data_IF_342496300723
#
_entry.id   IF_342496300723
#
_cell.length_a   1.000
_cell.length_b   1.000
_cell.length_c   1.000
_cell.angle_alpha   90.00
_cell.angle_beta   90.00
_cell.angle_gamma   90.00
#
_symmetry.space_group_name_H-M   'P 1'
#
loop_
_entity.id
_entity.type
_entity.pdbx_description
1 polymer ?
#
# COMPACT_ATOMS: atom_id res chain seq x y z
N UNK A 1 10.38 8.40 27.34
CA UNK A 1 9.72 8.94 26.66
C UNK A 1 10.42 9.48 25.54
N UNK A 2 10.18 9.11 24.34
CA UNK A 2 10.89 8.91 22.91
C UNK A 2 10.36 10.59 22.83
N UNK A 3 10.88 11.56 22.18
CA UNK A 3 10.63 13.04 21.53
C UNK A 3 11.26 12.30 19.93
N UNK A 4 10.30 12.72 19.54
CA UNK A 4 10.31 12.80 17.90
C UNK A 4 10.55 14.47 17.55
N UNK A 5 11.97 14.72 16.66
CA UNK A 5 12.40 15.82 16.49
C UNK A 5 11.87 16.09 15.04
N UNK A 6 11.53 17.85 14.81
CA UNK A 6 11.64 18.46 13.68
C UNK A 6 12.43 17.05 12.40
N UNK A 7 13.88 16.75 12.58
CA UNK A 7 14.46 15.88 12.02
C UNK A 7 14.10 15.01 11.85
N UNK A 8 13.79 14.01 12.66
CA UNK A 8 13.23 12.89 12.50
C UNK A 8 11.48 12.44 11.50
N UNK A 9 11.27 14.00 11.50
CA UNK A 9 9.73 13.99 10.48
C UNK A 9 10.37 14.51 9.00
N UNK A 10 11.21 15.14 9.05
CA UNK A 10 12.23 15.54 7.71
C UNK A 10 12.34 14.16 7.22
N UNK A 11 13.36 13.44 8.03
CA UNK A 11 14.00 12.10 7.13
C UNK A 11 12.80 11.23 6.77
N UNK A 12 12.33 11.08 8.15
CA UNK A 12 10.63 10.27 7.19
C UNK A 12 9.88 10.96 6.14
N UNK A 13 9.98 11.94 5.97
CA UNK A 13 9.08 13.17 4.69
C UNK A 13 9.86 12.50 3.36
N UNK A 14 11.63 12.43 3.46
CA UNK A 14 12.20 12.09 2.51
C UNK A 14 11.38 10.67 1.41
N UNK A 15 10.87 9.80 2.05
CA UNK A 15 10.30 8.48 1.69
C UNK A 15 8.69 8.64 1.50
N UNK A 16 8.23 9.38 2.39
CA UNK A 16 6.33 9.39 2.26
C UNK A 16 5.80 10.88 1.14
N UNK A 17 7.09 11.87 1.31
CA UNK A 17 6.09 12.77 0.02
C UNK A 17 6.02 12.55 -1.08
N UNK A 18 7.15 12.08 -1.74
CA UNK A 18 6.98 11.41 -3.22
C UNK A 18 5.94 10.47 -3.48
N UNK A 19 5.32 9.99 -2.49
CA UNK A 19 4.39 8.96 -2.81
C UNK A 19 3.21 9.69 -2.33
N UNK A 20 2.75 10.41 -1.29
CA UNK A 20 1.89 11.24 -1.10
C UNK A 20 1.28 12.55 -2.26
N UNK A 21 2.69 12.90 -3.17
CA UNK A 21 2.47 13.88 -3.94
C UNK A 21 2.30 13.58 -5.28
N UNK A 22 2.74 12.14 -5.72
CA UNK A 22 2.31 11.02 -6.61
C UNK A 22 0.54 10.95 -6.44
N UNK A 23 -0.07 10.49 -5.74
CA UNK A 23 -1.07 10.44 -5.34
C UNK A 23 -1.99 11.78 -5.61
N UNK A 24 -1.57 12.57 -4.93
CA UNK A 24 -2.54 14.11 -4.64
C UNK A 24 -2.41 14.41 -6.30
N UNK A 25 -1.48 14.38 -7.14
CA UNK A 25 -1.30 15.23 -8.78
C UNK A 25 -2.17 14.37 -9.35
N UNK A 26 -2.72 12.72 -8.95
CA UNK A 26 -3.43 12.15 -9.90
C UNK A 26 -5.07 12.35 -9.35
N UNK A 27 -5.58 12.89 -8.30
CA UNK A 27 -6.76 12.94 -7.67
C UNK A 27 -6.65 14.53 -8.22
N UNK A 28 -6.32 15.26 -8.73
CA UNK A 28 -6.59 16.68 -8.63
C UNK A 28 -6.49 17.62 -7.71
N UNK A 29 -6.23 19.15 -8.34
CA UNK A 29 -6.11 20.17 -6.77
C UNK A 29 -7.26 20.19 -5.83
N UNK A 30 -8.33 19.86 -5.92
CA UNK A 30 -9.27 19.81 -4.82
C UNK A 30 -9.31 18.72 -4.06
N UNK A 31 -7.89 17.57 -3.81
CA UNK A 31 -8.13 16.37 -3.73
C UNK A 31 -7.88 16.32 -1.60
N UNK A 32 -8.48 16.04 -0.76
CA UNK A 32 -8.63 16.37 0.43
C UNK A 32 -7.54 14.80 0.81
N UNK A 33 -6.61 15.46 2.15
CA UNK A 33 -5.59 14.89 2.26
C UNK A 33 -5.79 13.57 3.27
N UNK A 34 -7.14 12.74 3.43
CA UNK A 34 -8.05 12.02 3.90
C UNK A 34 -7.98 10.90 2.59
N UNK A 35 -8.74 11.36 1.34
CA UNK A 35 -8.76 11.32 -0.08
C UNK A 35 -7.41 10.80 -0.61
N UNK A 36 -6.43 10.95 -0.49
CA UNK A 36 -4.92 10.70 -0.68
C UNK A 36 -4.68 10.09 -0.07
N UNK A 37 -4.29 9.57 1.09
CA UNK A 37 -4.28 8.51 1.91
C UNK A 37 -4.71 7.59 1.67
N UNK A 38 -5.76 7.20 1.42
CA UNK A 38 -6.79 6.06 1.09
C UNK A 38 -6.61 5.58 -0.34
N UNK A 39 -6.63 6.24 -1.23
CA UNK A 39 -6.12 5.90 -3.02
C UNK A 39 -4.43 5.77 -2.63
N UNK A 40 -3.46 6.18 -1.76
CA UNK A 40 -2.30 5.53 -1.12
C UNK A 40 -2.18 4.04 -0.66
N UNK A 41 -2.88 4.04 0.18
CA UNK A 41 -3.36 2.29 0.46
C UNK A 41 -3.63 1.81 -0.15
N UNK A 42 -4.76 1.63 -0.87
CA UNK A 42 -5.46 1.06 -2.31
C UNK A 42 -4.46 0.94 -3.45
N UNK A 43 -3.50 1.38 -3.56
CA UNK A 43 -2.24 1.65 -4.85
C UNK A 43 -0.94 1.01 -3.92
N UNK A 44 -0.82 1.07 -2.63
CA UNK A 44 0.43 0.15 -2.30
C UNK A 44 -0.09 -1.22 -2.14
N UNK A 45 -1.05 -1.41 -2.16
CA UNK A 45 -1.68 -3.01 -2.10
C UNK A 45 -1.49 -3.44 -3.64
N UNK A 46 -2.15 -3.12 -4.38
CA UNK A 46 -2.13 -3.24 -6.10
C UNK A 46 -0.37 -3.09 -6.58
N UNK A 47 0.65 -2.34 -5.85
CA UNK A 47 2.15 -2.23 -6.26
C UNK A 47 2.71 -3.46 -5.37
N UNK A 48 2.31 -3.90 -4.32
CA UNK A 48 2.63 -5.01 -3.17
C UNK A 48 2.18 -6.37 -4.33
N UNK A 49 0.98 -6.81 -4.64
CA UNK A 49 0.48 -7.73 -5.36
C UNK A 49 1.15 -8.16 -6.60
N UNK A 50 1.94 -6.48 -7.38
CA UNK A 50 2.58 -6.92 -9.06
C UNK A 50 3.84 -7.36 -8.16
N UNK A 51 4.99 -6.91 -7.23
CA UNK A 51 6.23 -6.89 -6.82
C UNK A 51 6.33 -8.71 -6.29
N UNK A 52 5.34 -8.82 -5.53
CA UNK A 52 5.39 -10.42 -5.35
C UNK A 52 5.09 -11.13 -6.51
N UNK A 53 4.48 -11.09 -6.92
CA UNK A 53 4.42 -11.44 -8.60
C UNK A 53 3.32 -12.80 -8.07
N UNK A 54 2.95 -13.86 -8.29
CA UNK A 54 2.44 -15.02 -8.42
C UNK A 54 2.34 -15.82 -6.94
N UNK A 55 3.89 -16.08 -6.28
CA UNK A 55 4.41 -16.23 -5.49
C UNK A 55 3.61 -16.09 -3.89
N UNK A 56 2.40 -15.55 -3.98
CA UNK A 56 2.27 -15.40 -2.21
C UNK A 56 0.67 -15.78 -2.73
N UNK A 57 0.47 -16.78 -2.17
CA UNK A 57 -1.03 -17.30 -2.28
C UNK A 57 -2.12 -16.59 -1.81
N UNK A 58 -3.22 -16.64 -2.23
CA UNK A 58 -4.81 -15.93 -1.45
C UNK A 58 -4.58 -15.38 -0.30
N UNK A 59 -4.63 -13.64 -0.24
CA UNK A 59 -4.36 -13.17 0.67
C UNK A 59 -5.61 -12.05 0.96
N UNK A 60 -6.83 -13.25 2.17
CA UNK A 60 -7.80 -12.79 2.17
C UNK A 60 -8.95 -13.68 2.57
N UNK A 61 -9.59 -13.59 3.72
CA UNK A 61 -10.74 -14.63 3.95
C UNK A 61 -11.45 -15.53 2.75
N UNK A 62 -10.95 -15.65 1.70
CA UNK A 62 -11.06 -17.13 0.79
C UNK A 62 -10.32 -18.24 0.89
N UNK A 63 -9.90 -18.67 2.22
CA UNK A 63 -9.37 -20.02 2.17
C UNK A 63 -10.50 -21.05 1.78
N UNK A 64 -10.35 -21.44 0.55
CA UNK A 64 -11.02 -22.73 -0.18
C UNK A 64 -9.66 -24.04 0.26
N UNK A 65 -10.04 -24.65 1.11
CA UNK A 65 -9.28 -25.66 1.43
C UNK A 65 -8.99 -26.48 -0.29
N UNK A 66 -7.64 -26.97 -0.15
CA UNK A 66 -6.97 -27.73 -1.57
C UNK A 66 -7.76 -29.19 -1.12
N UNK A 67 -8.94 -28.70 -2.53
CA UNK A 67 -8.83 -30.78 -3.19
C UNK A 67 -8.59 -30.64 -4.11
N UNK A 68 -7.29 -30.78 -3.70
CA UNK A 68 -6.29 -31.64 -5.40
C UNK A 68 -6.93 -33.09 -4.38
N UNK A 69 -8.11 -33.82 -4.95
CA UNK A 69 -8.42 -35.03 -5.13
C UNK A 69 -7.88 -35.16 -6.63
N UNK A 70 -6.45 -35.99 -6.91
CA UNK A 70 -5.98 -36.53 -8.07
C UNK A 70 -6.09 -37.85 -8.08
N UNK A 71 -7.61 -38.07 -8.15
CA UNK A 71 -7.57 -39.56 -8.87
C UNK A 71 -7.91 -39.71 -10.37
N UNK A 72 -6.91 -40.03 -10.97
CA UNK A 72 -7.24 -40.87 -12.59
C UNK A 72 -5.94 -41.45 -12.70
#
# INVERSE_FOLDING_TARGET
>A
MMKLTLEDYQKAGEEFWPKYWYVAKELGEDAQPEQVLKVMESLAAVAFKQSIGSKVGPFGFNKKPEEEESDA
#
